data_IF_205396297975
#
_entry.id   IF_205396297975
#
_cell.length_a   1.000
_cell.length_b   1.000
_cell.length_c   1.000
_cell.angle_alpha   90.00
_cell.angle_beta   90.00
_cell.angle_gamma   90.00
#
_symmetry.space_group_name_H-M   'P 1'
#
loop_
_entity.id
_entity.type
_entity.pdbx_description
1 polymer ?
#
# COMPACT_ATOMS: atom_id res chain seq x y z
N UNK A 1 2.43 -5.76 48.88
CA UNK A 1 3.87 -5.10 48.94
C UNK A 1 3.91 -3.64 47.97
N UNK A 2 4.07 -2.69 48.21
CA UNK A 2 4.49 -1.45 47.94
C UNK A 2 5.85 -1.14 46.88
N UNK A 3 5.08 -0.11 46.05
CA UNK A 3 6.18 0.43 44.98
C UNK A 3 7.53 1.02 45.67
N UNK A 4 8.67 0.79 44.53
CA UNK A 4 9.88 1.53 45.09
C UNK A 4 10.02 2.89 43.82
N UNK A 5 10.16 3.72 45.00
CA UNK A 5 10.48 5.44 44.33
C UNK A 5 11.80 5.61 43.69
N UNK A 6 11.95 6.46 43.43
CA UNK A 6 13.01 6.63 42.11
C UNK A 6 14.46 7.30 42.64
N UNK A 7 15.28 7.62 42.49
CA UNK A 7 16.93 8.03 43.03
C UNK A 7 16.86 9.65 42.58
N UNK A 8 17.13 10.59 43.48
CA UNK A 8 17.67 12.03 43.33
C UNK A 8 18.95 11.54 42.76
N UNK A 9 19.67 12.86 41.84
CA UNK A 9 21.11 13.14 42.16
C UNK A 9 21.52 14.75 41.66
N UNK A 10 22.07 15.41 42.80
CA UNK A 10 22.43 16.60 43.21
C UNK A 10 23.03 16.88 42.53
N UNK A 11 22.88 18.29 42.22
CA UNK A 11 23.59 19.58 42.10
C UNK A 11 25.27 19.77 42.50
N UNK A 12 26.13 20.09 41.69
CA UNK A 12 27.41 20.70 42.05
C UNK A 12 27.84 22.05 41.10
N UNK A 13 27.51 22.76 42.24
CA UNK A 13 28.16 24.29 42.13
C UNK A 13 29.55 24.27 42.11
N UNK A 14 30.36 25.22 40.97
CA UNK A 14 31.31 25.87 41.04
C UNK A 14 31.81 27.21 41.14
N UNK A 15 32.64 27.79 42.25
CA UNK A 15 32.64 29.24 42.01
C UNK A 15 33.79 29.53 41.28
N UNK A 16 33.66 31.11 40.95
CA UNK A 16 34.65 32.04 41.22
C UNK A 16 35.59 32.18 40.81
N UNK A 17 36.50 32.90 40.43
CA UNK A 17 37.46 33.85 41.20
C UNK A 17 37.71 35.57 40.51
N UNK A 18 37.45 36.04 41.14
CA UNK A 18 38.01 37.75 40.60
C UNK A 18 39.75 37.67 41.10
N UNK A 19 40.25 39.11 40.12
CA UNK A 19 40.95 39.06 40.39
C UNK A 19 41.34 40.86 40.19
N UNK A 20 41.90 41.58 40.93
CA UNK A 20 41.48 43.17 40.87
C UNK A 20 42.82 43.63 40.54
N UNK A 21 42.91 44.84 40.14
CA UNK A 21 44.16 45.71 40.33
C UNK A 21 44.65 45.93 38.75
N UNK A 22 45.52 47.54 38.67
CA UNK A 22 44.98 49.00 38.88
C UNK A 22 45.91 50.00 38.38
N UNK A 23 45.15 51.74 38.48
CA UNK A 23 46.03 52.25 38.82
C UNK A 23 46.95 53.28 37.59
N UNK A 24 46.06 54.36 36.85
CA UNK A 24 46.24 55.66 36.32
C UNK A 24 48.30 56.44 36.34
N UNK A 25 48.28 57.31 35.71
CA UNK A 25 47.64 58.22 35.67
C UNK A 25 47.92 59.00 33.70
N UNK A 26 46.79 60.15 33.78
CA UNK A 26 47.09 61.28 33.85
C UNK A 26 48.60 61.64 32.48
N UNK A 27 47.59 62.29 31.26
CA UNK A 27 47.95 64.03 30.75
C UNK A 27 47.31 64.56 29.71
N UNK A 28 46.97 65.87 30.01
CA UNK A 28 45.97 66.14 29.58
C UNK A 28 46.66 67.07 27.99
N UNK A 29 45.54 67.38 27.19
CA UNK A 29 45.77 68.19 25.91
C UNK A 29 43.69 68.63 25.97
N UNK A 30 43.57 69.83 25.73
CA UNK A 30 42.43 70.52 25.39
C UNK A 30 42.36 70.23 24.12
N UNK A 31 41.43 70.13 23.35
CA UNK A 31 40.40 70.67 22.38
C UNK A 31 39.71 70.72 22.25
N UNK A 32 38.81 71.64 21.92
CA UNK A 32 37.75 72.36 21.01
C UNK A 32 36.65 71.48 20.78
N UNK A 33 35.20 72.12 20.94
CA UNK A 33 34.43 71.73 21.42
C UNK A 33 33.60 71.56 19.80
N UNK A 34 33.09 70.99 18.88
CA UNK A 34 32.03 71.37 18.08
C UNK A 34 30.53 70.14 18.22
N UNK A 35 29.53 70.66 18.71
CA UNK A 35 28.70 70.25 18.94
C UNK A 35 28.09 69.97 17.36
N UNK A 36 28.27 68.41 17.39
CA UNK A 36 27.07 67.61 16.35
C UNK A 36 26.00 67.31 17.17
N UNK A 37 24.84 67.90 16.82
CA UNK A 37 23.72 67.60 17.00
C UNK A 37 22.83 66.16 16.48
N UNK A 38 23.58 64.75 16.40
CA UNK A 38 22.80 63.98 16.17
C UNK A 38 21.61 63.95 16.91
N UNK A 39 20.59 64.18 16.23
CA UNK A 39 19.51 63.26 16.50
C UNK A 39 19.50 62.12 16.63
N UNK A 40 19.17 61.96 17.69
CA UNK A 40 18.87 60.35 18.44
C UNK A 40 17.46 60.19 17.71
N UNK A 41 17.15 59.66 16.54
CA UNK A 41 16.00 58.99 16.38
C UNK A 41 15.60 57.93 17.42
N UNK A 42 14.62 58.02 18.39
CA UNK A 42 14.55 56.94 19.23
C UNK A 42 14.26 56.20 18.27
N UNK A 43 14.92 54.38 18.17
CA UNK A 43 14.36 53.69 17.59
C UNK A 43 12.24 53.32 18.44
N UNK A 44 11.59 53.65 17.59
CA UNK A 44 9.92 53.58 17.51
C UNK A 44 9.40 52.06 18.25
N UNK A 45 8.88 52.23 19.71
CA UNK A 45 8.89 50.79 20.42
C UNK A 45 8.40 49.93 19.06
N UNK A 46 8.89 48.42 19.35
CA UNK A 46 9.08 47.37 18.04
C UNK A 46 7.24 47.21 18.68
N UNK A 47 7.15 47.16 17.03
CA UNK A 47 5.71 47.07 16.99
C UNK A 47 5.69 45.78 16.93
N UNK A 48 4.67 44.69 18.00
CA UNK A 48 4.44 43.43 18.24
C UNK A 48 4.66 42.89 17.03
N UNK A 49 5.42 41.51 16.88
CA UNK A 49 5.03 41.03 15.81
C UNK A 49 3.40 40.37 15.65
N UNK A 50 3.01 40.58 14.50
CA UNK A 50 1.51 40.62 13.95
C UNK A 50 1.44 39.23 13.74
N UNK A 51 1.08 38.60 14.74
CA UNK A 51 0.22 36.93 15.01
C UNK A 51 0.21 36.70 13.67
N UNK A 52 0.69 35.20 12.96
CA UNK A 52 1.14 34.64 11.57
C UNK A 52 -0.83 34.32 11.17
N UNK A 53 -0.81 34.82 10.24
CA UNK A 53 -2.08 34.28 9.42
C UNK A 53 -1.91 33.73 8.52
N UNK A 54 -2.21 32.31 8.78
CA UNK A 54 -2.22 31.30 8.22
C UNK A 54 -2.38 31.65 6.17
N UNK A 55 -2.24 30.99 5.45
CA UNK A 55 -2.55 31.62 3.76
C UNK A 55 -3.28 30.94 3.71
N UNK A 56 -4.66 31.74 3.02
CA UNK A 56 -5.85 30.78 2.31
C UNK A 56 -5.85 29.88 1.54
N UNK A 57 -6.25 28.45 1.88
CA UNK A 57 -6.84 27.65 0.54
C UNK A 57 -7.34 28.09 -0.42
N UNK A 58 -7.16 27.96 -1.49
CA UNK A 58 -7.78 28.25 -2.86
C UNK A 58 -7.97 27.28 -3.86
N UNK A 59 -7.64 25.93 -3.58
CA UNK A 59 -7.83 24.94 -4.61
C UNK A 59 -8.35 23.65 -3.85
N UNK A 60 -9.35 23.79 -2.99
CA UNK A 60 -10.43 23.34 -2.27
C UNK A 60 -11.10 22.46 -3.37
N UNK A 61 -11.40 21.10 -3.53
CA UNK A 61 -12.34 20.11 -4.20
C UNK A 61 -13.44 19.62 -3.30
N UNK A 62 -13.85 19.20 -4.28
CA UNK A 62 -15.01 17.90 -3.37
C UNK A 62 -15.71 17.00 -4.28
N UNK A 63 -15.79 15.53 -4.23
CA UNK A 63 -16.38 14.76 -4.58
C UNK A 63 -16.82 13.48 -3.82
N UNK A 64 -17.97 13.20 -3.97
CA UNK A 64 -18.73 12.46 -3.40
C UNK A 64 -17.76 11.01 -3.76
N UNK A 65 -18.06 10.27 -2.53
CA UNK A 65 -17.30 8.70 -2.79
C UNK A 65 -18.19 7.70 -1.39
N UNK A 66 -19.16 6.55 -1.66
CA UNK A 66 -19.82 6.23 -1.27
C UNK A 66 -21.33 7.30 -0.80
N UNK A 67 -21.01 7.15 0.32
CA UNK A 67 -21.98 8.71 1.86
C UNK A 67 -21.55 9.48 2.07
N UNK A 68 -19.97 9.96 1.65
CA UNK A 68 -19.65 11.18 2.12
C UNK A 68 -19.05 12.10 0.87
N UNK A 69 -18.76 13.21 1.36
CA UNK A 69 -18.19 14.12 0.29
C UNK A 69 -16.77 13.69 0.88
N UNK A 70 -15.49 14.12 -0.05
CA UNK A 70 -13.99 13.76 -0.11
C UNK A 70 -13.77 15.29 -0.04
N UNK A 71 -13.34 15.56 0.76
CA UNK A 71 -12.74 16.88 0.20
C UNK A 71 -11.11 16.98 0.34
N UNK A 72 -10.65 17.76 -0.59
CA UNK A 72 -9.18 17.76 -0.46
C UNK A 72 -8.55 19.23 -1.23
N UNK A 73 -7.73 19.49 -0.12
CA UNK A 73 -6.91 20.70 -0.59
C UNK A 73 -5.42 20.73 0.06
N UNK A 74 -5.09 21.97 -0.48
CA UNK A 74 -3.09 21.91 -0.30
C UNK A 74 -3.19 22.62 1.24
N UNK A 75 -2.56 22.16 2.44
CA UNK A 75 -2.51 23.12 3.61
C UNK A 75 -1.51 24.11 3.39
N UNK A 76 -1.68 25.46 3.61
CA UNK A 76 -0.85 25.91 3.84
C UNK A 76 0.14 25.98 4.76
N UNK A 77 1.56 25.97 4.04
CA UNK A 77 3.18 25.95 4.71
C UNK A 77 3.40 27.43 5.33
N UNK A 78 2.70 28.64 4.74
CA UNK A 78 3.02 30.04 5.18
C UNK A 78 1.92 30.60 5.37
N UNK A 79 2.58 31.65 6.23
CA UNK A 79 1.56 33.47 6.35
C UNK A 79 0.92 33.69 5.11
N UNK A 80 0.53 34.73 4.69
CA UNK A 80 -0.45 35.69 4.43
C UNK A 80 0.99 36.78 4.36
N UNK A 81 1.52 36.92 4.91
CA UNK A 81 3.32 37.84 4.85
C UNK A 81 4.52 37.12 4.21
N UNK A 82 4.27 35.53 3.91
CA UNK A 82 5.09 34.95 3.05
C UNK A 82 6.34 33.97 4.23
N UNK A 83 5.85 34.44 5.74
CA UNK A 83 6.92 33.52 6.69
C UNK A 83 6.31 32.07 6.90
N UNK A 84 7.17 31.28 6.89
CA UNK A 84 7.02 29.81 7.14
C UNK A 84 5.69 29.81 8.52
N UNK A 85 4.95 29.17 8.62
CA UNK A 85 4.32 28.63 9.80
C UNK A 85 4.85 27.43 10.89
N UNK A 86 5.24 28.08 11.86
CA UNK A 86 5.53 27.02 12.69
C UNK A 86 5.72 25.80 12.79
N UNK A 87 4.17 25.68 12.87
CA UNK A 87 3.08 24.31 13.28
C UNK A 87 2.05 24.50 12.15
N UNK A 88 1.48 23.22 12.21
CA UNK A 88 0.41 23.31 10.84
C UNK A 88 -0.96 23.82 11.65
N UNK A 89 -1.53 24.37 10.82
CA UNK A 89 -2.84 25.07 11.60
C UNK A 89 -4.14 24.03 11.13
N UNK A 90 -5.16 24.60 12.18
CA UNK A 90 -6.13 23.56 12.40
C UNK A 90 -6.64 24.18 11.31
N UNK A 91 -7.30 23.31 10.58
CA UNK A 91 -8.21 23.27 9.65
C UNK A 91 -9.93 23.15 10.09
N UNK A 92 -10.68 24.14 9.65
CA UNK A 92 -12.27 24.18 10.08
C UNK A 92 -13.13 23.76 8.71
N UNK A 93 -13.91 23.17 8.47
CA UNK A 93 -14.80 22.64 7.85
C UNK A 93 -16.04 23.06 7.84
N UNK A 94 -16.54 23.75 6.51
CA UNK A 94 -17.85 23.82 7.16
C UNK A 94 -18.79 23.43 5.22
N UNK A 95 -20.17 23.25 5.67
CA UNK A 95 -21.16 22.72 5.27
C UNK A 95 -21.91 23.54 5.21
N UNK A 96 -22.55 24.31 3.63
CA UNK A 96 -23.80 25.22 3.52
C UNK A 96 -24.72 24.59 2.32
N UNK A 97 -25.71 25.07 2.21
CA UNK A 97 -26.94 24.84 1.39
C UNK A 97 -26.65 25.57 0.40
N UNK A 98 -27.02 25.14 -0.96
CA UNK A 98 -27.14 25.63 -2.60
C UNK A 98 -28.69 26.27 -2.45
N UNK A 99 -28.42 27.52 -2.83
CA UNK A 99 -29.87 27.74 -3.61
C UNK A 99 -30.26 27.56 -5.12
N UNK A 100 -31.56 27.68 -5.38
CA UNK A 100 -32.11 27.41 -6.44
C UNK A 100 -31.45 27.87 -7.68
N UNK A 101 -30.41 28.98 -7.27
CA UNK A 101 -30.01 29.34 -8.90
C UNK A 101 -28.43 28.57 -8.94
N UNK A 102 -28.04 27.78 -7.73
CA UNK A 102 -26.79 26.99 -8.04
C UNK A 102 -25.81 28.08 -7.28
N UNK A 103 -25.97 29.07 -6.63
CA UNK A 103 -25.37 29.63 -5.68
C UNK A 103 -25.30 29.49 -4.18
N UNK A 104 -24.01 29.15 -3.71
CA UNK A 104 -24.03 28.55 -2.40
C UNK A 104 -24.84 29.94 -0.91
N UNK A 105 -25.43 29.72 -0.18
CA UNK A 105 -25.88 30.18 0.96
C UNK A 105 -24.73 30.18 1.98
N UNK A 106 -24.66 31.89 1.53
CA UNK A 106 -23.58 31.54 2.53
C UNK A 106 -23.32 32.04 3.72
N UNK A 107 -25.15 32.38 3.92
CA UNK A 107 -25.61 32.73 5.68
C UNK A 107 -25.57 31.05 6.14
N UNK A 108 -25.67 29.94 5.36
CA UNK A 108 -26.32 28.50 5.75
C UNK A 108 -24.88 27.77 5.99
N UNK A 109 -23.94 28.39 5.85
CA UNK A 109 -22.85 27.68 6.48
C UNK A 109 -22.45 27.24 7.86
N UNK A 110 -22.23 26.30 8.10
CA UNK A 110 -21.96 25.55 9.48
C UNK A 110 -20.77 25.20 10.07
N UNK A 111 -20.10 24.93 10.76
CA UNK A 111 -18.45 24.10 10.85
C UNK A 111 -19.44 22.84 11.60
N UNK A 112 -18.90 22.22 10.47
CA UNK A 112 -19.38 20.71 10.76
C UNK A 112 -18.13 19.45 11.03
N UNK A 113 -16.74 20.12 10.91
CA UNK A 113 -15.87 19.61 11.70
C UNK A 113 -14.37 20.33 12.03
N UNK A 114 -13.72 20.03 12.83
CA UNK A 114 -12.25 20.75 13.36
C UNK A 114 -10.90 19.92 13.14
N UNK A 115 -10.35 19.87 11.92
CA UNK A 115 -8.93 18.84 12.26
C UNK A 115 -7.90 19.66 12.93
N UNK A 116 -7.69 19.28 14.19
CA UNK A 116 -6.61 20.11 14.71
C UNK A 116 -5.34 20.47 14.34
N UNK A 117 -4.32 21.06 14.59
CA UNK A 117 -3.23 20.93 13.93
C UNK A 117 -2.05 19.92 14.22
N UNK A 118 -2.31 19.45 15.07
CA UNK A 118 -1.44 18.26 16.01
C UNK A 118 -1.81 17.01 15.22
N UNK A 119 -3.23 17.05 14.58
CA UNK A 119 -3.65 15.63 13.59
C UNK A 119 -3.48 15.90 12.33
N UNK A 120 -3.51 17.30 11.55
CA UNK A 120 -3.79 17.41 10.35
C UNK A 120 -2.78 16.53 9.38
N UNK A 121 -1.18 15.78 10.33
CA UNK A 121 -0.38 15.32 9.17
C UNK A 121 -1.29 13.71 8.99
N UNK A 122 -1.94 13.17 9.80
CA UNK A 122 -2.74 12.14 9.73
C UNK A 122 -3.74 11.84 8.83
N UNK A 123 -4.13 13.46 8.19
CA UNK A 123 -5.29 13.90 7.08
C UNK A 123 -4.31 13.91 5.86
N UNK A 124 -2.85 14.16 5.71
CA UNK A 124 -1.99 14.22 4.46
C UNK A 124 -1.69 13.23 3.88
N UNK A 125 -2.24 13.02 2.41
CA UNK A 125 -2.12 12.09 1.78
C UNK A 125 -1.25 12.88 0.36
N UNK A 126 -0.04 12.09 0.40
CA UNK A 126 1.22 12.83 -0.14
C UNK A 126 1.67 14.18 -0.21
N UNK A 127 0.63 15.17 -0.50
CA UNK A 127 0.63 16.64 -0.24
C UNK A 127 -0.51 17.21 0.27
N UNK A 128 -1.98 16.78 -0.32
CA UNK A 128 -3.48 17.59 -0.04
C UNK A 128 -3.44 16.40 1.30
N UNK A 129 -4.23 17.14 1.79
CA UNK A 129 -5.28 16.66 3.10
C UNK A 129 -6.50 16.32 2.50
N UNK A 130 -6.86 15.03 2.87
CA UNK A 130 -8.25 14.23 2.46
C UNK A 130 -8.83 14.66 3.50
N UNK A 131 -10.02 14.91 3.57
CA UNK A 131 -11.29 14.29 4.50
C UNK A 131 -12.92 13.89 4.23
N UNK A 132 -12.88 13.11 4.71
CA UNK A 132 -14.15 12.91 4.12
C UNK A 132 -15.53 12.95 5.68
N UNK A 133 -16.54 14.16 4.70
CA UNK A 133 -17.60 14.20 5.35
C UNK A 133 -18.82 13.60 5.23
N UNK A 134 -19.14 12.76 6.74
CA UNK A 134 -20.29 11.87 5.89
C UNK A 134 -21.48 12.19 5.88
N UNK A 135 -22.19 12.24 5.01
CA UNK A 135 -23.76 12.88 4.32
C UNK A 135 -24.73 11.46 4.72
N UNK A 136 -25.85 11.52 5.36
CA UNK A 136 -27.10 10.88 5.84
C UNK A 136 -27.34 10.16 4.07
N UNK A 137 -27.46 8.82 4.49
CA UNK A 137 -27.86 8.34 3.27
C UNK A 137 -29.19 8.50 3.16
N UNK A 138 -29.95 8.92 4.19
CA UNK A 138 -31.50 9.70 4.04
C UNK A 138 -31.48 11.02 3.21
N UNK A 139 -30.51 11.67 3.53
CA UNK A 139 -30.53 12.86 2.58
C UNK A 139 -30.57 12.95 1.20
N UNK A 140 -29.56 12.00 0.68
CA UNK A 140 -29.20 11.24 -0.55
C UNK A 140 -30.52 10.85 -1.25
N UNK A 141 -31.49 9.81 -0.38
CA UNK A 141 -32.38 9.56 -0.58
C UNK A 141 -33.46 10.28 -1.11
N UNK A 142 -33.89 11.58 -0.07
CA UNK A 142 -34.46 12.54 -0.14
C UNK A 142 -34.68 13.62 -1.33
N UNK A 143 -33.51 13.69 -1.45
CA UNK A 143 -33.24 14.58 -2.61
C UNK A 143 -31.86 14.21 -3.48
N UNK A 144 -31.87 13.14 -3.92
CA UNK A 144 -31.16 12.69 -5.07
C UNK A 144 -31.01 14.50 -6.05
N UNK A 145 -29.65 14.12 -6.10
CA UNK A 145 -28.99 15.35 -6.78
C UNK A 145 -29.07 17.11 -6.23
N UNK A 146 -29.39 16.76 -4.67
CA UNK A 146 -29.65 17.96 -3.94
C UNK A 146 -27.60 18.20 -4.23
N UNK A 147 -27.89 19.39 -4.18
CA UNK A 147 -26.54 20.07 -3.81
C UNK A 147 -26.08 20.33 -2.45
N UNK A 148 -24.95 20.63 -1.96
CA UNK A 148 -24.39 20.88 -1.06
C UNK A 148 -22.99 21.82 -1.11
N UNK A 149 -23.02 22.71 -0.71
CA UNK A 149 -21.56 23.46 -0.47
C UNK A 149 -20.36 23.37 1.04
N UNK A 150 -19.35 23.59 0.17
CA UNK A 150 -18.06 23.78 1.39
C UNK A 150 -17.05 24.69 1.15
N UNK A 151 -16.58 24.79 2.37
CA UNK A 151 -15.63 25.93 2.35
C UNK A 151 -14.37 25.49 3.64
N UNK A 152 -13.38 25.90 3.66
CA UNK A 152 -12.15 25.26 4.44
C UNK A 152 -12.12 26.49 5.03
N UNK A 153 -11.18 26.90 6.34
CA UNK A 153 -10.81 27.75 6.61
C UNK A 153 -9.54 27.51 7.87
N UNK A 154 -8.31 27.84 8.00
CA UNK A 154 -7.25 27.45 8.55
C UNK A 154 -7.29 28.22 9.66
N UNK A 155 -6.42 28.14 10.82
CA UNK A 155 -6.29 28.73 12.47
C UNK A 155 -5.22 28.54 12.98
N UNK A 156 -4.51 29.71 13.39
CA UNK A 156 -3.36 29.32 14.49
C UNK A 156 -3.74 29.52 15.51
N UNK A 157 -5.14 30.50 15.83
CA UNK A 157 -5.19 30.54 16.99
C UNK A 157 -7.03 31.01 16.66
N UNK A 158 -7.65 30.88 18.77
CA UNK A 158 -8.62 31.60 17.91
C UNK A 158 -9.29 32.88 17.45
N UNK A 159 -8.26 33.64 17.57
CA UNK A 159 -8.54 35.32 16.43
C UNK A 159 -7.37 35.24 15.18
N UNK A 160 -7.14 34.13 15.45
CA UNK A 160 -6.06 34.25 13.98
C UNK A 160 -6.32 33.06 12.74
N UNK A 161 -7.46 33.48 11.66
CA UNK A 161 -8.21 32.70 10.75
C UNK A 161 -7.60 33.14 9.73
N UNK A 162 -7.28 31.89 8.87
CA UNK A 162 -7.39 32.57 7.44
C UNK A 162 -8.65 33.16 6.71
N UNK A 163 -8.38 34.04 5.51
CA UNK A 163 -10.21 34.15 4.61
C UNK A 163 -10.38 33.18 4.85
N UNK A 164 -11.62 32.85 4.29
CA UNK A 164 -12.36 31.53 3.40
C UNK A 164 -11.80 31.03 2.24
N UNK A 165 -11.65 29.49 2.14
CA UNK A 165 -11.48 28.91 0.83
C UNK A 165 -12.15 29.42 -0.25
N UNK A 166 -12.19 28.96 -1.66
CA UNK A 166 -12.86 28.99 -2.78
C UNK A 166 -14.27 28.01 -1.96
N UNK A 167 -15.51 28.47 -2.59
CA UNK A 167 -16.19 27.58 -2.26
C UNK A 167 -16.24 26.51 -3.36
N UNK A 168 -16.67 25.34 -2.87
CA UNK A 168 -17.15 24.32 -3.90
C UNK A 168 -18.65 23.71 -3.64
N UNK A 169 -19.11 23.35 -4.77
CA UNK A 169 -20.49 23.10 -4.77
C UNK A 169 -20.64 21.11 -4.85
N UNK A 170 -21.28 20.54 -4.12
CA UNK A 170 -21.28 18.94 -4.72
C UNK A 170 -22.92 18.72 -4.90
N UNK A 171 -22.87 17.62 -5.93
CA UNK A 171 -24.33 17.08 -6.04
C UNK A 171 -24.59 15.73 -5.65
N UNK A 172 -25.51 15.09 -4.35
CA UNK A 172 -25.09 14.27 -3.55
C UNK A 172 -26.59 13.66 -4.30
N UNK A 173 -25.97 11.86 -4.60
CA UNK A 173 -27.18 11.00 -5.05
C UNK A 173 -26.93 9.93 -4.67
N UNK A 174 -27.32 8.82 -4.10
CA UNK A 174 -28.01 7.12 -3.72
C UNK A 174 -26.81 6.48 -4.54
N UNK A 175 -25.66 5.77 -3.71
CA UNK A 175 -25.12 4.92 -4.23
C UNK A 175 -25.45 3.59 -3.95
N UNK A 176 -25.03 2.61 -4.44
CA UNK A 176 -25.08 0.92 -4.08
C UNK A 176 -24.53 1.04 -2.39
N UNK A 177 -24.93 -0.09 -1.95
CA UNK A 177 -24.01 -0.46 -0.56
C UNK A 177 -22.92 -0.91 -0.87
N UNK A 178 -21.81 -0.08 -0.17
CA UNK A 178 -20.21 -1.06 -0.02
C UNK A 178 -20.49 -2.66 -0.82
N UNK A 179 -19.26 -2.88 -1.36
CA UNK A 179 -19.18 -4.61 -1.57
C UNK A 179 -18.51 -4.86 -0.45
N UNK A 180 -18.82 -5.66 0.38
CA UNK A 180 -18.74 -6.14 1.40
C UNK A 180 -16.77 -6.94 2.20
N UNK A 181 -16.55 -7.56 1.19
CA UNK A 181 -14.71 -7.59 0.95
C UNK A 181 -14.84 -8.82 -0.21
N UNK A 182 -13.73 -8.94 -0.74
CA UNK A 182 -13.42 -9.18 -1.85
C UNK A 182 -13.04 -10.77 -1.75
N UNK A 183 -13.11 -11.94 -2.28
CA UNK A 183 -12.37 -13.08 -2.15
C UNK A 183 -11.33 -13.25 -3.09
N UNK A 184 -10.46 -13.85 -3.10
CA UNK A 184 -9.01 -14.08 -3.82
C UNK A 184 -8.77 -15.26 -3.76
N UNK A 185 -8.79 -16.43 -5.12
CA UNK A 185 -8.02 -17.51 -5.23
C UNK A 185 -6.68 -17.62 -6.31
N UNK A 186 -5.74 -17.86 -5.56
CA UNK A 186 -4.53 -18.35 -6.25
C UNK A 186 -4.16 -19.32 -7.02
N UNK A 187 -4.30 -19.12 -8.23
CA UNK A 187 -3.83 -20.48 -9.46
C UNK A 187 -2.39 -19.86 -9.87
N UNK A 188 -2.13 -20.79 -10.78
CA UNK A 188 -0.70 -20.75 -11.39
C UNK A 188 -0.34 -19.45 -12.14
N UNK A 189 -1.77 -19.07 -13.01
CA UNK A 189 -1.79 -18.66 -14.17
C UNK A 189 -2.59 -17.43 -13.71
N UNK A 190 -3.35 -17.03 -12.45
CA UNK A 190 -4.39 -15.76 -12.18
C UNK A 190 -4.16 -15.70 -10.27
N UNK A 191 -4.77 -14.51 -10.13
CA UNK A 191 -5.33 -14.38 -8.97
C UNK A 191 -7.00 -14.44 -9.02
N UNK A 192 -7.62 -15.48 -9.29
CA UNK A 192 -9.23 -14.92 -8.89
C UNK A 192 -9.88 -14.02 -8.43
N UNK A 193 -10.77 -13.70 -8.37
CA UNK A 193 -11.03 -12.52 -7.72
C UNK A 193 -12.66 -12.23 -7.76
N UNK A 194 -13.41 -12.78 -6.84
CA UNK A 194 -14.73 -12.80 -6.63
C UNK A 194 -15.29 -11.62 -5.46
N UNK A 195 -16.77 -11.19 -5.61
CA UNK A 195 -17.56 -10.41 -4.76
C UNK A 195 -18.96 -10.46 -4.38
N UNK A 196 -19.59 -10.35 -3.30
CA UNK A 196 -20.69 -10.51 -3.68
C UNK A 196 -21.10 -9.11 -3.87
N UNK A 197 -22.34 -8.96 -4.70
CA UNK A 197 -23.25 -8.11 -5.60
C UNK A 197 -24.25 -7.05 -4.47
N UNK A 198 -24.08 -6.16 -4.62
CA UNK A 198 -24.78 -5.47 -3.88
C UNK A 198 -26.35 -5.38 -3.72
N UNK A 199 -27.21 -5.62 -3.15
CA UNK A 199 -28.36 -5.57 -3.00
C UNK A 199 -29.66 -4.75 -3.23
N UNK A 200 -29.03 -3.32 -3.08
CA UNK A 200 -29.84 -2.10 -2.45
C UNK A 200 -29.06 -0.96 -2.54
N UNK A 201 -29.38 0.29 -2.63
CA UNK A 201 -28.48 1.24 -1.85
C UNK A 201 -27.89 1.01 -0.43
N UNK A 202 -27.02 1.94 -0.19
CA UNK A 202 -27.12 2.65 1.19
C UNK A 202 -27.75 2.89 2.14
N UNK A 203 -29.06 3.69 0.75
CA UNK A 203 -30.22 4.30 1.42
C UNK A 203 -31.22 3.30 1.78
N UNK A 204 -31.19 2.21 1.61
CA UNK A 204 -32.22 0.69 1.99
C UNK A 204 -33.26 0.76 0.05
N UNK A 205 -33.10 1.37 -0.56
CA UNK A 205 -33.83 1.44 -1.58
C UNK A 205 -33.25 0.47 -2.64
N UNK A 206 -34.23 0.05 -3.44
CA UNK A 206 -33.94 -1.23 -5.18
C UNK A 206 -32.71 -0.31 -5.76
N UNK A 207 -31.61 -1.32 -6.08
CA UNK A 207 -30.48 -0.53 -7.02
C UNK A 207 -31.18 -0.30 -8.33
N UNK A 208 -30.60 0.86 -8.97
CA UNK A 208 -30.76 1.36 -10.19
C UNK A 208 -29.49 0.66 -10.99
N UNK A 209 -29.45 0.71 -12.19
CA UNK A 209 -28.10 0.37 -12.92
C UNK A 209 -26.28 0.66 -12.46
N UNK A 210 -25.73 -0.06 -12.33
CA UNK A 210 -24.40 0.31 -11.69
C UNK A 210 -23.39 -0.44 -12.47
N UNK A 211 -22.28 -0.42 -12.31
CA UNK A 211 -20.95 -1.36 -12.76
C UNK A 211 -20.44 -1.64 -11.31
N UNK A 212 -18.98 -2.23 -11.66
CA UNK A 212 -17.60 -2.43 -10.69
C UNK A 212 -16.55 -1.81 -11.55
N UNK A 213 -16.32 -1.22 -10.39
CA UNK A 213 -14.54 -0.91 -10.40
C UNK A 213 -13.64 -1.65 -9.36
N UNK A 214 -12.70 -2.12 -9.88
CA UNK A 214 -11.79 -3.25 -9.18
C UNK A 214 -10.50 -2.24 -9.43
N UNK A 215 -10.02 -2.26 -8.28
CA UNK A 215 -8.38 -1.65 -8.06
C UNK A 215 -7.70 -2.16 -7.00
N UNK A 216 -5.99 -2.21 -7.88
CA UNK A 216 -5.33 -2.73 -7.65
C UNK A 216 -4.26 -1.86 -7.10
N UNK A 217 -3.34 -2.77 -5.39
CA UNK A 217 -1.94 -2.20 -5.32
C UNK A 217 -1.04 -2.61 -5.54
N UNK A 218 0.27 -2.58 -4.97
CA UNK A 218 1.25 -3.06 -4.76
C UNK A 218 2.11 -2.95 -3.41
N UNK A 219 2.73 -3.80 -2.25
CA UNK A 219 2.63 -3.26 -1.04
C UNK A 219 4.47 -3.32 -1.12
N UNK A 220 5.43 -2.89 -0.85
CA UNK A 220 6.23 -2.72 -0.30
C UNK A 220 6.68 -4.10 0.25
N UNK A 221 7.89 -4.91 0.26
CA UNK A 221 7.94 -6.49 0.14
C UNK A 221 8.98 -6.22 1.52
N UNK A 222 9.28 -4.83 2.37
CA UNK A 222 9.64 -5.07 3.67
C UNK A 222 8.17 -4.73 4.42
N UNK A 223 6.99 -5.01 4.05
CA UNK A 223 5.64 -4.63 4.87
C UNK A 223 5.54 -5.99 4.90
N UNK A 224 5.41 -6.95 6.09
CA UNK A 224 4.43 -7.95 6.58
C UNK A 224 4.04 -7.84 6.60
N UNK A 225 2.44 -7.88 5.87
CA UNK A 225 0.91 -7.78 7.15
C UNK A 225 0.79 -8.76 8.28
N UNK A 226 0.58 -8.35 9.78
CA UNK A 226 0.28 -8.56 10.49
C UNK A 226 -1.34 -9.40 10.84
N UNK A 227 -1.70 -10.62 10.67
CA UNK A 227 -2.67 -10.83 10.22
C UNK A 227 -3.75 -10.32 9.33
N UNK A 228 -4.59 -10.74 8.95
CA UNK A 228 -5.64 -10.43 7.74
C UNK A 228 -6.91 -9.77 7.88
N UNK A 229 -7.10 -9.80 9.38
CA UNK A 229 -8.23 -9.23 9.76
C UNK A 229 -7.66 -7.85 10.05
N UNK A 230 -6.48 -7.23 10.25
CA UNK A 230 -6.17 -6.19 10.83
C UNK A 230 -6.25 -5.05 10.14
N UNK A 231 -6.46 -5.78 8.20
CA UNK A 231 -6.15 -5.17 7.16
C UNK A 231 -6.47 -3.50 7.02
N UNK A 232 -7.56 -3.19 7.25
CA UNK A 232 -8.07 -1.62 6.96
C UNK A 232 -7.25 -0.59 7.21
N UNK A 233 -7.08 -0.57 9.11
CA UNK A 233 -6.40 0.00 9.52
C UNK A 233 -4.94 0.37 9.92
N UNK A 234 -4.19 -0.88 9.12
CA UNK A 234 -2.86 -1.16 8.76
C UNK A 234 -2.28 -0.51 7.20
N UNK A 235 -3.08 -0.44 6.47
CA UNK A 235 -3.30 -0.19 5.12
C UNK A 235 -2.58 1.84 5.44
N UNK A 236 -3.28 2.41 5.93
CA UNK A 236 -2.72 4.01 6.83
C UNK A 236 -1.44 4.34 6.36
N UNK A 237 -0.77 3.06 7.31
CA UNK A 237 0.89 3.43 7.28
C UNK A 237 1.22 2.07 6.57
N UNK A 238 1.10 1.58 5.53
CA UNK A 238 1.67 0.24 4.53
C UNK A 238 2.31 1.58 3.88
N UNK A 239 3.64 0.82 3.70
CA UNK A 239 4.50 1.25 2.30
C UNK A 239 4.32 0.80 1.23
N UNK A 240 3.42 1.63 0.71
CA UNK A 240 3.19 1.32 -1.04
C UNK A 240 4.14 1.05 -1.87
N UNK A 241 4.42 -0.11 -2.95
CA UNK A 241 5.37 0.22 -4.11
C UNK A 241 4.30 0.39 -5.04
N UNK A 242 3.48 0.37 -5.13
CA UNK A 242 1.79 1.12 -6.41
C UNK A 242 0.74 1.62 -5.51
N UNK A 243 0.53 2.69 -5.41
CA UNK A 243 -1.01 2.80 -4.62
C UNK A 243 -1.76 2.19 -5.45
N UNK A 244 -3.17 2.12 -4.99
CA UNK A 244 -4.13 1.94 -5.56
C UNK A 244 -4.63 2.85 -6.24
N UNK A 245 -5.17 2.13 -7.73
CA UNK A 245 -5.06 2.37 -9.19
C UNK A 245 -5.89 1.47 -9.72
N UNK A 246 -6.95 1.97 -10.50
CA UNK A 246 -7.44 1.07 -10.98
C UNK A 246 -7.35 0.33 -12.07
N UNK A 247 -7.48 -0.74 -11.91
CA UNK A 247 -7.02 -1.87 -12.48
C UNK A 247 -7.86 -2.63 -13.69
N UNK A 248 -9.54 -2.65 -13.31
CA UNK A 248 -10.16 -3.03 -15.00
C UNK A 248 -12.33 -2.73 -13.91
N UNK A 249 -12.94 -2.54 -15.10
CA UNK A 249 -14.61 -2.27 -14.78
C UNK A 249 -14.93 -3.52 -15.17
N UNK A 250 -15.03 -4.37 -14.84
CA UNK A 250 -15.85 -6.16 -14.85
C UNK A 250 -17.07 -5.64 -15.12
N UNK A 251 -17.70 -6.12 -16.17
CA UNK A 251 -19.42 -6.60 -15.67
C UNK A 251 -20.09 -7.28 -14.86
N UNK A 252 -19.43 -8.30 -14.31
CA UNK A 252 -19.84 -9.05 -13.48
C UNK A 252 -19.03 -8.95 -12.11
N UNK A 253 -19.38 -9.68 -11.13
CA UNK A 253 -19.01 -9.57 -9.89
C UNK A 253 -17.85 -10.89 -9.35
N UNK A 254 -17.00 -10.48 -10.44
CA UNK A 254 -15.61 -11.46 -10.48
C UNK A 254 -14.88 -10.58 -11.22
N UNK A 255 -13.20 -10.76 -11.47
CA UNK A 255 -12.41 -10.54 -12.42
C UNK A 255 -10.95 -11.80 -12.18
N UNK A 256 -10.38 -11.74 -13.36
CA UNK A 256 -9.24 -12.56 -13.22
C UNK A 256 -7.65 -11.95 -13.57
N UNK A 257 -7.52 -11.68 -12.17
CA UNK A 257 -6.06 -10.84 -12.81
C UNK A 257 -4.76 -12.34 -12.79
N UNK A 258 -4.29 -11.74 -14.44
CA UNK A 258 -3.12 -12.55 -14.69
C UNK A 258 -1.79 -11.54 -15.11
N UNK A 259 -1.82 -10.54 -14.70
CA UNK A 259 -0.85 -10.01 -14.39
C UNK A 259 -0.09 -9.66 -13.05
N UNK A 260 0.42 -10.48 -12.71
CA UNK A 260 0.74 -11.01 -11.28
C UNK A 260 2.04 -11.59 -11.40
N UNK A 261 3.05 -11.53 -9.98
CA UNK A 261 4.13 -12.39 -9.86
C UNK A 261 3.98 -12.79 -8.69
N UNK A 262 4.45 -14.40 -8.07
CA UNK A 262 4.60 -15.01 -6.95
C UNK A 262 5.54 -14.27 -5.97
N UNK A 263 5.71 -14.50 -4.59
CA UNK A 263 6.02 -13.22 -3.98
C UNK A 263 5.88 -12.09 -3.36
N UNK A 264 4.85 -11.34 -4.32
CA UNK A 264 4.28 -10.00 -4.04
C UNK A 264 2.86 -10.03 -3.59
N UNK A 265 3.11 -9.03 -2.61
CA UNK A 265 2.04 -8.64 -1.74
C UNK A 265 0.97 -7.85 -2.63
N UNK A 266 -0.32 -7.73 -3.09
CA UNK A 266 -1.29 -7.34 -3.87
C UNK A 266 -2.28 -6.86 -2.93
N UNK A 267 -2.78 -5.63 -2.86
CA UNK A 267 -3.86 -5.41 -2.14
C UNK A 267 -5.29 -5.03 -3.45
N UNK A 268 -6.15 -5.55 -3.18
CA UNK A 268 -7.61 -5.84 -3.92
C UNK A 268 -8.69 -4.96 -3.40
N UNK A 269 -9.43 -3.61 -3.89
CA UNK A 269 -10.49 -3.15 -3.52
C UNK A 269 -11.41 -2.98 -4.75
N UNK A 270 -12.66 -3.18 -3.84
CA UNK A 270 -13.68 -3.28 -5.88
C UNK A 270 -15.00 -2.41 -4.84
N UNK A 271 -15.60 -1.46 -5.81
CA UNK A 271 -16.55 -0.74 -5.85
C UNK A 271 -17.64 -0.99 -6.80
N UNK A 272 -18.46 -0.21 -6.36
CA UNK A 272 -19.56 0.18 -7.79
C UNK A 272 -19.22 1.86 -7.97
N UNK A 273 -20.63 2.14 -9.11
CA UNK A 273 -20.11 2.65 -9.85
C UNK A 273 -21.25 3.35 -10.75
N UNK A 274 -21.65 4.32 -10.56
CA UNK A 274 -23.36 4.69 -11.20
C UNK A 274 -22.62 5.91 -11.82
N UNK A 275 -23.59 5.91 -12.82
CA UNK A 275 -23.88 6.88 -13.65
C UNK A 275 -24.24 7.72 -13.63
N UNK A 276 -23.77 9.10 -12.93
CA UNK A 276 -24.90 10.49 -13.21
C UNK A 276 -25.11 11.65 -13.60
N UNK A 277 -25.76 12.18 -14.01
CA UNK A 277 -25.76 13.30 -14.78
C UNK A 277 -24.66 14.05 -14.27
N UNK A 278 -23.61 14.40 -15.18
CA UNK A 278 -21.88 14.94 -14.82
C UNK A 278 -20.82 13.98 -14.41
N UNK A 279 -20.81 12.69 -14.41
CA UNK A 279 -19.44 12.04 -14.28
C UNK A 279 -20.90 10.93 -13.20
N UNK A 280 -19.25 10.14 -12.87
CA UNK A 280 -19.51 8.43 -11.93
C UNK A 280 -19.57 8.64 -10.62
N UNK A 281 -20.13 8.37 -9.99
CA UNK A 281 -19.95 7.86 -8.25
C UNK A 281 -19.17 6.61 -8.02
N UNK A 282 -18.71 6.45 -7.32
CA UNK A 282 -18.27 5.02 -6.54
C UNK A 282 -18.83 4.96 -5.27
N UNK A 283 -19.17 3.82 -4.73
CA UNK A 283 -19.42 3.49 -3.75
C UNK A 283 -18.13 3.85 -2.75
N UNK A 284 -18.41 3.43 -0.98
CA UNK A 284 -17.05 3.39 -0.34
C UNK A 284 -16.19 1.80 -0.93
N UNK A 285 -14.73 1.83 -0.46
CA UNK A 285 -14.02 0.75 -1.05
C UNK A 285 -14.77 -0.48 0.25
N UNK A 286 -14.09 -1.50 -0.58
CA UNK A 286 -14.85 -2.88 0.20
C UNK A 286 -13.66 -2.95 1.31
N UNK A 287 -13.91 -3.99 2.02
CA UNK A 287 -12.60 -4.03 3.23
C UNK A 287 -11.49 -4.80 1.49
N UNK A 288 -10.35 -4.56 2.06
CA UNK A 288 -9.08 -4.68 0.95
C UNK A 288 -9.02 -5.89 1.50
N UNK A 289 -8.47 -7.06 -0.08
CA UNK A 289 -7.91 -8.53 -0.35
C UNK A 289 -6.29 -8.12 -0.26
N UNK A 290 -5.93 -8.63 1.11
CA UNK A 290 -4.35 -8.83 0.97
C UNK A 290 -4.02 -9.84 0.62
N UNK A 291 -3.63 -9.99 -0.70
CA UNK A 291 -2.65 -11.57 -1.06
C UNK A 291 -1.62 -11.35 -1.50
N UNK A 292 -0.64 -12.33 -0.89
CA UNK A 292 0.80 -12.62 -1.51
C UNK A 292 0.93 -14.03 -2.27
N UNK A 293 0.95 -14.34 -3.40
CA UNK A 293 0.47 -15.30 -4.00
C UNK A 293 1.62 -16.32 -3.93
N UNK A 294 2.00 -17.53 -3.64
CA UNK A 294 3.34 -18.33 -3.22
C UNK A 294 2.74 -19.61 -4.57
N UNK A 295 4.10 -19.27 -4.97
CA UNK A 295 4.37 -20.97 -6.31
C UNK A 295 4.21 -21.80 -5.64
N UNK A 296 3.34 -22.33 -5.91
CA UNK A 296 3.03 -23.71 -4.63
C UNK A 296 2.54 -25.12 -6.02
N UNK A 297 2.49 -24.60 -7.14
CA UNK A 297 1.92 -25.46 -8.29
C UNK A 297 3.46 -26.00 -9.17
N UNK A 298 3.47 -27.91 -8.76
CA UNK A 298 4.53 -28.00 -9.57
C UNK A 298 4.26 -28.53 -11.34
N UNK A 299 5.28 -28.66 -12.12
CA UNK A 299 5.56 -28.92 -13.35
C UNK A 299 4.92 -29.65 -13.47
N UNK A 300 4.66 -29.90 -15.24
CA UNK A 300 3.95 -31.29 -15.18
C UNK A 300 4.74 -32.33 -15.37
N UNK A 301 4.14 -33.44 -15.02
CA UNK A 301 5.13 -34.48 -15.16
C UNK A 301 5.90 -35.10 -16.58
N UNK A 302 7.56 -35.25 -16.51
CA UNK A 302 7.99 -35.23 -17.94
C UNK A 302 7.38 -36.74 -18.75
N UNK A 303 7.48 -36.12 -19.93
CA UNK A 303 7.11 -37.53 -20.73
C UNK A 303 8.27 -38.18 -21.33
N UNK A 304 7.67 -39.52 -22.29
CA UNK A 304 9.09 -39.93 -23.04
C UNK A 304 10.05 -40.31 -22.62
N UNK A 305 9.70 -41.22 -21.36
CA UNK A 305 11.36 -41.45 -20.87
C UNK A 305 11.84 -43.18 -21.48
N UNK A 306 12.65 -42.91 -22.10
CA UNK A 306 13.01 -43.98 -22.23
C UNK A 306 14.72 -44.50 -21.77
N UNK A 307 14.99 -45.71 -21.80
CA UNK A 307 16.22 -46.17 -21.01
C UNK A 307 16.63 -47.45 -21.97
N UNK A 308 18.73 -47.32 -22.21
CA UNK A 308 19.06 -48.31 -22.20
C UNK A 308 20.32 -48.63 -21.72
N UNK A 309 20.23 -50.20 -21.94
CA UNK A 309 21.42 -50.59 -20.90
C UNK A 309 23.02 -50.37 -22.31
N UNK A 310 24.04 -49.72 -21.60
CA UNK A 310 25.05 -49.36 -21.89
C UNK A 310 26.12 -50.21 -21.79
N UNK A 311 26.67 -51.43 -22.44
CA UNK A 311 27.75 -52.11 -22.12
C UNK A 311 28.99 -52.06 -22.86
N UNK A 312 30.20 -51.26 -22.39
CA UNK A 312 31.55 -51.54 -22.72
C UNK A 312 32.23 -52.53 -23.09
N UNK A 313 32.82 -53.06 -22.13
CA UNK A 313 33.18 -54.60 -22.09
C UNK A 313 32.61 -55.32 -20.89
N UNK A 314 33.19 -56.61 -20.86
CA UNK A 314 32.78 -57.40 -19.82
C UNK A 314 33.20 -56.93 -18.50
N UNK A 315 34.12 -56.19 -17.91
CA UNK A 315 34.24 -55.75 -16.44
C UNK A 315 34.33 -54.89 -15.96
N UNK A 316 33.69 -53.55 -16.94
CA UNK A 316 32.95 -52.79 -16.66
C UNK A 316 31.66 -52.68 -16.10
N UNK A 317 31.42 -51.87 -15.45
CA UNK A 317 29.67 -51.77 -14.61
C UNK A 317 28.77 -51.22 -15.79
N UNK A 318 27.75 -52.30 -16.06
CA UNK A 318 26.84 -51.95 -16.71
C UNK A 318 26.36 -50.65 -16.41
N UNK A 319 26.00 -49.68 -17.33
CA UNK A 319 25.64 -48.27 -17.42
C UNK A 319 23.92 -48.37 -17.95
N UNK A 320 22.97 -47.23 -17.36
CA UNK A 320 21.80 -47.21 -18.08
C UNK A 320 21.64 -45.85 -18.76
N UNK A 321 22.10 -45.60 -19.99
CA UNK A 321 21.72 -44.23 -20.37
C UNK A 321 19.78 -43.94 -20.59
N UNK A 322 19.45 -42.93 -19.55
CA UNK A 322 18.30 -42.50 -19.65
C UNK A 322 18.18 -41.36 -20.39
N UNK A 323 17.13 -40.95 -21.39
CA UNK A 323 16.45 -39.51 -21.53
C UNK A 323 15.10 -39.72 -21.73
N UNK A 324 14.52 -38.47 -21.92
CA UNK A 324 13.16 -38.00 -21.64
C UNK A 324 12.50 -36.19 -22.61
N UNK A 325 11.29 -36.50 -22.81
CA UNK A 325 10.95 -34.92 -23.41
C UNK A 325 11.65 -33.94 -22.48
N UNK A 326 12.04 -32.62 -22.91
CA UNK A 326 12.14 -31.37 -22.33
C UNK A 326 10.21 -31.26 -21.84
N UNK A 327 10.67 -30.83 -20.26
CA UNK A 327 9.45 -30.14 -20.05
C UNK A 327 9.07 -28.80 -20.65
N UNK A 328 7.78 -28.45 -20.97
CA UNK A 328 7.04 -27.31 -21.76
C UNK A 328 6.96 -25.88 -20.92
N UNK A 329 7.41 -26.17 -19.97
CA UNK A 329 7.22 -24.75 -18.86
C UNK A 329 8.74 -24.20 -18.46
N UNK A 330 8.58 -22.43 -18.61
CA UNK A 330 9.99 -22.25 -18.89
C UNK A 330 10.27 -21.69 -17.24
N UNK A 331 9.70 -22.39 -16.50
CA UNK A 331 10.57 -22.24 -14.92
C UNK A 331 10.78 -23.34 -14.41
N UNK A 332 10.78 -24.54 -14.91
CA UNK A 332 11.36 -25.82 -14.55
C UNK A 332 12.96 -25.14 -14.30
N UNK A 333 13.56 -26.11 -13.21
CA UNK A 333 14.82 -25.80 -12.49
C UNK A 333 15.85 -26.95 -13.18
N UNK A 334 14.97 -28.00 -12.88
CA UNK A 334 16.21 -29.58 -13.86
C UNK A 334 14.88 -30.74 -13.31
N UNK A 335 15.88 -31.92 -13.28
CA UNK A 335 14.99 -32.73 -12.99
C UNK A 335 15.65 -33.74 -11.89
N UNK A 336 14.79 -34.74 -11.29
CA UNK A 336 15.18 -35.89 -10.80
C UNK A 336 14.71 -37.34 -11.13
N UNK A 337 15.77 -38.09 -11.16
CA UNK A 337 15.94 -39.25 -11.71
C UNK A 337 15.90 -40.29 -10.51
N UNK A 338 14.62 -41.10 -10.29
CA UNK A 338 14.52 -42.70 -8.95
C UNK A 338 14.43 -43.60 -9.77
N UNK A 339 15.50 -44.63 -9.03
CA UNK A 339 15.78 -45.81 -9.25
C UNK A 339 15.15 -47.11 -8.15
N UNK A 340 14.31 -48.16 -8.57
CA UNK A 340 13.85 -48.65 -7.37
C UNK A 340 13.60 -49.99 -8.30
N UNK A 341 13.99 -51.12 -7.32
CA UNK A 341 14.14 -52.71 -7.53
C UNK A 341 12.54 -53.05 -7.66
N UNK A 342 11.41 -52.50 -7.32
CA UNK A 342 10.48 -52.82 -6.84
C UNK A 342 9.22 -51.86 -7.50
N UNK A 343 8.25 -52.11 -8.42
CA UNK A 343 7.75 -52.15 -9.57
C UNK A 343 6.28 -51.00 -8.51
N UNK A 344 6.16 -49.84 -8.95
CA UNK A 344 5.14 -49.42 -8.36
C UNK A 344 5.46 -48.45 -7.32
N UNK A 345 6.80 -48.09 -6.98
CA UNK A 345 7.93 -47.58 -5.95
C UNK A 345 8.55 -46.59 -6.65
N UNK A 346 8.69 -45.49 -5.78
CA UNK A 346 9.38 -44.41 -6.20
C UNK A 346 10.81 -44.85 -6.46
N UNK A 347 11.45 -45.43 -5.13
CA UNK A 347 12.55 -46.02 -4.91
C UNK A 347 13.38 -44.18 -4.55
N UNK A 348 15.08 -44.53 -4.51
CA UNK A 348 16.21 -43.64 -4.17
C UNK A 348 16.46 -42.32 -5.82
N UNK A 349 16.55 -41.63 -5.07
CA UNK A 349 17.23 -40.24 -6.41
C UNK A 349 18.34 -41.12 -6.72
N UNK A 350 18.84 -40.96 -7.93
CA UNK A 350 20.11 -41.92 -8.51
C UNK A 350 21.32 -40.46 -8.50
N UNK A 351 21.27 -39.54 -7.98
CA UNK A 351 21.98 -38.37 -7.99
C UNK A 351 21.24 -37.06 -6.67
N UNK A 352 21.82 -36.69 -5.82
CA UNK A 352 21.25 -35.65 -4.87
C UNK A 352 21.13 -34.23 -5.89
N UNK A 353 21.88 -33.73 -6.64
CA UNK A 353 21.45 -32.54 -7.36
C UNK A 353 20.49 -32.92 -8.73
N UNK A 354 19.41 -31.60 -8.95
CA UNK A 354 19.37 -31.86 -10.19
C UNK A 354 19.49 -31.84 -11.35
N UNK A 355 19.43 -32.61 -12.12
CA UNK A 355 19.56 -33.13 -13.65
C UNK A 355 19.73 -31.28 -14.06
N UNK A 356 20.10 -30.81 -14.96
CA UNK A 356 19.78 -29.46 -15.70
C UNK A 356 19.12 -30.29 -17.34
N UNK A 357 19.97 -31.49 -17.68
CA UNK A 357 19.51 -32.23 -19.00
C UNK A 357 18.36 -32.89 -19.32
N UNK A 358 17.91 -33.24 -20.47
CA UNK A 358 16.78 -34.15 -19.97
C UNK A 358 17.36 -35.88 -21.02
N UNK A 359 18.43 -35.87 -20.14
CA UNK A 359 19.36 -37.09 -20.31
C UNK A 359 20.70 -37.33 -19.18
N UNK A 360 20.62 -38.48 -18.52
CA UNK A 360 21.44 -38.45 -17.43
C UNK A 360 21.87 -40.61 -17.30
N UNK A 361 23.17 -40.83 -17.20
CA UNK A 361 23.51 -42.04 -17.19
C UNK A 361 23.90 -42.20 -15.56
N UNK A 362 23.05 -43.56 -15.30
CA UNK A 362 23.66 -43.95 -14.14
C UNK A 362 24.24 -45.49 -14.05
N UNK A 363 24.56 -45.66 -13.02
CA UNK A 363 25.43 -47.06 -12.99
C UNK A 363 24.65 -48.33 -12.39
N UNK A 364 24.19 -49.30 -13.03
CA UNK A 364 23.60 -50.63 -12.31
C UNK A 364 24.63 -51.60 -12.25
N UNK A 365 23.63 -52.38 -11.01
CA UNK A 365 24.32 -53.52 -11.10
C UNK A 365 24.02 -55.02 -11.57
N UNK A 366 24.79 -55.87 -12.44
CA UNK A 366 24.57 -57.03 -13.41
C UNK A 366 23.28 -58.18 -12.33
N UNK A 367 22.82 -58.60 -13.20
CA UNK A 367 21.58 -59.47 -12.93
C UNK A 367 20.19 -58.73 -11.67
N UNK A 368 20.28 -57.45 -12.03
CA UNK A 368 19.11 -56.78 -11.07
C UNK A 368 18.06 -55.89 -12.31
N UNK A 369 17.17 -56.00 -11.90
CA UNK A 369 15.97 -55.12 -12.62
C UNK A 369 15.75 -54.04 -11.77
N UNK A 370 15.05 -53.18 -12.50
CA UNK A 370 15.25 -51.89 -11.78
C UNK A 370 14.02 -51.04 -12.81
N UNK A 371 13.55 -50.24 -11.93
CA UNK A 371 12.28 -49.59 -12.33
C UNK A 371 12.48 -47.20 -12.09
N UNK A 372 12.81 -46.88 -13.64
CA UNK A 372 13.11 -45.76 -13.32
C UNK A 372 12.05 -44.95 -13.38
N UNK A 373 11.81 -43.80 -12.59
CA UNK A 373 10.78 -42.44 -13.09
C UNK A 373 11.65 -41.16 -12.95
N UNK A 374 11.31 -40.26 -13.49
CA UNK A 374 11.93 -38.54 -13.61
C UNK A 374 10.80 -38.56 -13.50
N UNK A 375 10.75 -37.04 -12.15
CA UNK A 375 10.37 -35.71 -11.98
C UNK A 375 10.67 -34.33 -12.55
N UNK A 376 9.98 -33.25 -12.85
CA UNK A 376 10.69 -32.22 -13.23
C UNK A 376 10.33 -31.22 -11.40
N UNK A 377 11.34 -30.10 -11.24
CA UNK A 377 11.60 -29.92 -10.47
C UNK A 377 11.26 -27.99 -10.68
N UNK A 378 10.30 -27.15 -10.11
CA UNK A 378 10.83 -25.88 -10.46
C UNK A 378 12.03 -24.83 -9.93
N UNK A 379 11.84 -23.64 -10.30
CA UNK A 379 12.94 -22.83 -9.14
C UNK A 379 12.52 -22.10 -7.63
N UNK A 380 10.72 -22.76 -7.84
CA UNK A 380 10.66 -22.22 -6.41
C UNK A 380 10.57 -23.88 -5.29
N UNK A 381 11.11 -24.94 -5.90
CA UNK A 381 11.23 -26.37 -5.95
C UNK A 381 9.78 -26.95 -5.62
N UNK A 382 8.90 -27.10 -6.39
CA UNK A 382 7.79 -27.96 -6.19
C UNK A 382 7.89 -29.24 -7.40
N UNK A 383 7.46 -30.03 -7.00
CA UNK A 383 8.25 -31.40 -7.55
C UNK A 383 7.11 -31.70 -8.46
N UNK A 384 7.12 -32.37 -9.61
CA UNK A 384 6.10 -32.78 -10.13
C UNK A 384 5.65 -34.53 -9.78
N UNK A 385 4.70 -35.04 -10.30
CA UNK A 385 4.50 -36.02 -10.36
C UNK A 385 5.34 -37.07 -11.25
N UNK A 386 5.79 -38.18 -11.22
CA UNK A 386 6.52 -39.20 -11.92
C UNK A 386 6.40 -39.46 -13.07
N UNK A 387 7.01 -39.55 -14.21
CA UNK A 387 6.75 -39.95 -15.25
C UNK A 387 6.24 -41.64 -15.40
N UNK A 388 5.55 -41.95 -16.78
CA UNK A 388 5.70 -43.86 -16.37
C UNK A 388 6.41 -44.28 -16.56
N UNK A 389 6.78 -45.35 -15.24
CA UNK A 389 8.15 -45.90 -15.31
C UNK A 389 8.47 -46.73 -16.26
N UNK A 390 10.15 -46.87 -16.44
CA UNK A 390 10.41 -47.91 -17.08
C UNK A 390 11.47 -48.69 -17.07
N UNK A 391 10.76 -49.90 -16.91
CA UNK A 391 11.83 -51.16 -16.47
C UNK A 391 13.14 -51.25 -17.26
N UNK A 392 14.38 -51.80 -16.87
CA UNK A 392 15.34 -52.04 -17.40
C UNK A 392 16.24 -53.19 -16.40
N UNK A 393 16.20 -54.13 -17.57
CA UNK A 393 16.69 -55.49 -16.89
C UNK A 393 18.07 -55.40 -17.37
N UNK A 394 18.98 -56.13 -16.34
CA UNK A 394 20.23 -55.65 -16.33
C UNK A 394 20.75 -57.09 -16.58
N UNK A 395 21.72 -57.32 -17.86
CA UNK A 395 22.31 -58.86 -17.68
C UNK A 395 22.86 -59.16 -16.89
N UNK A 396 22.88 -60.60 -16.78
CA UNK A 396 23.70 -61.32 -16.12
C UNK A 396 25.28 -61.17 -16.73
N UNK A 397 25.91 -61.21 -16.02
CA UNK A 397 27.65 -61.21 -16.91
C UNK A 397 27.68 -62.84 -16.94
N UNK A 398 28.22 -62.14 -18.62
CA UNK A 398 28.64 -63.94 -18.82
C UNK A 398 30.16 -64.69 -18.07
N UNK A 399 29.81 -65.80 -17.27
CA UNK A 399 31.17 -66.65 -16.90
C UNK A 399 32.24 -66.61 -17.85
#
# INVERSE_FOLDING_TARGET
>A
MPPAQPGRIQSLSARAAMHSAAQSPACGILLSCTLMVAGCGAPGEPTPPSPPIPGTIVDLSAKQIGDGALLTFTLPGKTIAGQRLAESPTCEIFRGAVKADGSADTKSFRMVYTIPGALTASYVIEKDVEFLDPISPGEAKTHPGGKVAYLVRTRVSPKKSSADSNIVTLAIFPVPQRIASVDTHVTESAIELAWPAPTQTSGGDALGDFSYRLYRGELDSSFAPVAIDAAAKDLVHAKWKTKLALLASPASNSYRDSDFEFDKTYVYVARTAVQVNGGVIESADSAPAIVTPKDIFPPSAPQGLVAAVVTENATAPAMVDLSWSISPENDVAGYRVYRSEQEGTRGDAIQPDLISTPAVRDTAQPAHRYWYTVTAVDRAGNESAGSAPVLVEIPQRGS
#
